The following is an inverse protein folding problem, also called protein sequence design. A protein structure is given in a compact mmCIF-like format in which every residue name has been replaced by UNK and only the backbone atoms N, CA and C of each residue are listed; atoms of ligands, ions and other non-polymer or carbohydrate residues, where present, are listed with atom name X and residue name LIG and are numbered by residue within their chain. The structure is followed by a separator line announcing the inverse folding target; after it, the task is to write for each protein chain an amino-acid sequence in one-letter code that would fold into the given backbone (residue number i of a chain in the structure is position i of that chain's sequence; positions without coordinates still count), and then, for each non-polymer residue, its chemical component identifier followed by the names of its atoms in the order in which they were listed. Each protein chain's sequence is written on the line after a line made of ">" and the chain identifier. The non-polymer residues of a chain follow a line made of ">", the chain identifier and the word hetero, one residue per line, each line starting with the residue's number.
data_IF_721071984966
#
_entry.id   IF_721071984966
#
_cell.length_a   1.000
_cell.length_b   1.000
_cell.length_c   1.000
_cell.angle_alpha   90.00
_cell.angle_beta   90.00
_cell.angle_gamma   90.00
#
_symmetry.space_group_name_H-M   'P 1'
#
loop_
_entity.id
_entity.type
_entity.pdbx_description
1 polymer ?
#
# COMPACT_ATOMS: atom_id res chain seq x y z
N UNK A 1 6.80 -9.44 9.70
CA UNK A 1 7.83 -9.51 9.29
C UNK A 1 7.74 -9.28 8.02
N UNK A 2 7.06 -10.05 6.86
CA UNK A 2 6.82 -10.06 5.71
C UNK A 2 6.10 -8.60 4.73
N UNK A 3 5.24 -8.05 5.07
CA UNK A 3 5.34 -6.39 5.00
C UNK A 3 6.29 -5.66 5.08
N UNK A 4 7.66 -6.14 6.23
CA UNK A 4 8.81 -4.98 6.26
C UNK A 4 9.62 -6.08 5.05
N UNK A 5 9.47 -6.79 4.67
CA UNK A 5 10.60 -7.09 3.58
C UNK A 5 9.61 -7.22 2.65
N UNK A 6 8.13 -6.70 1.74
CA UNK A 6 7.78 -6.05 0.61
C UNK A 6 8.06 -4.29 0.97
N UNK A 7 8.28 -3.78 2.45
CA UNK A 7 9.23 -2.08 2.58
C UNK A 7 10.33 -1.87 2.08
N UNK A 8 11.29 -3.01 2.74
CA UNK A 8 12.53 -2.91 2.07
C UNK A 8 13.01 -3.21 0.63
N UNK A 9 12.21 -4.61 0.15
CA UNK A 9 12.09 -4.14 -1.23
C UNK A 9 11.54 -3.07 -2.38
N UNK A 10 11.08 -2.12 -2.11
CA UNK A 10 10.55 -0.74 -2.38
C UNK A 10 11.06 0.57 -2.41
N UNK A 11 11.54 1.30 -3.46
CA UNK A 11 11.89 2.52 -3.82
C UNK A 11 11.03 3.45 -2.46
N UNK A 12 9.59 3.49 -2.73
CA UNK A 12 8.91 4.42 -1.88
C UNK A 12 7.67 3.78 -0.91
N UNK A 13 7.24 4.05 -0.40
CA UNK A 13 5.80 3.84 0.55
C UNK A 13 5.17 4.95 0.70
N UNK A 14 3.62 4.30 -0.06
CA UNK A 14 2.85 5.69 0.14
C UNK A 14 1.52 5.52 0.99
N UNK A 15 1.13 6.52 1.57
CA UNK A 15 0.13 6.27 3.15
C UNK A 15 -0.75 7.63 2.34
N UNK A 16 -2.33 7.44 2.81
CA UNK A 16 -3.38 8.60 2.98
C UNK A 16 -2.62 9.28 4.51
N UNK A 17 -3.52 10.53 4.10
CA UNK A 17 -3.10 11.57 5.15
C UNK A 17 -4.12 11.15 6.44
N UNK A 18 -5.17 10.39 5.92
CA UNK A 18 -6.47 9.73 6.85
C UNK A 18 -5.24 8.50 7.47
N UNK A 19 -4.73 7.97 7.59
CA UNK A 19 -4.09 6.72 7.96
C UNK A 19 -3.12 7.68 8.69
N UNK A 20 -2.50 8.33 8.64
CA UNK A 20 -1.14 9.58 9.16
C UNK A 20 -1.86 9.64 10.19
N UNK A 21 -3.19 10.18 10.13
CA UNK A 21 -3.91 11.17 11.76
C UNK A 21 -5.02 10.50 12.48
N UNK A 22 -5.11 8.45 12.12
CA UNK A 22 -5.40 8.04 12.76
C UNK A 22 -4.31 6.94 13.48
N UNK A 23 -3.43 6.70 12.91
CA UNK A 23 -2.21 5.56 13.07
C UNK A 23 -0.77 5.88 13.46
N UNK A 24 -0.65 7.23 13.30
CA UNK A 24 0.97 7.62 13.10
C UNK A 24 2.06 6.67 12.54
N UNK A 25 2.07 6.48 11.03
CA UNK A 25 2.93 5.40 11.02
C UNK A 25 4.14 5.78 10.62
N UNK A 26 5.16 5.69 10.97
CA UNK A 26 6.52 5.59 11.02
C UNK A 26 7.16 4.89 9.69
N UNK A 27 6.59 3.86 8.78
CA UNK A 27 6.90 3.79 7.65
C UNK A 27 8.43 2.90 7.55
N UNK A 28 9.02 2.52 8.72
CA UNK A 28 10.22 2.13 8.70
C UNK A 28 10.11 0.84 7.99
N UNK A 29 11.73 0.55 8.04
CA UNK A 29 11.99 -1.30 7.70
C UNK A 29 12.65 -1.31 8.68
N UNK A 30 11.52 -2.81 9.33
CA UNK A 30 12.10 -3.88 10.93
C UNK A 30 12.77 -5.10 10.16
N UNK A 31 13.76 -5.51 9.73
CA UNK A 31 13.71 -6.15 9.45
C UNK A 31 14.97 -6.94 10.42
N UNK A 32 14.71 -8.70 10.94
CA UNK A 32 16.16 -8.88 11.81
C UNK A 32 17.97 -8.48 11.22
N UNK A 33 18.43 -8.21 12.02
CA UNK A 33 19.73 -8.14 11.19
C UNK A 33 20.77 -8.83 10.44
N UNK A 34 20.02 -10.22 10.24
CA UNK A 34 20.62 -11.59 9.84
C UNK A 34 19.65 -11.32 8.07
N UNK A 35 18.43 -11.02 7.78
CA UNK A 35 17.72 -10.58 6.72
C UNK A 35 17.91 -8.77 5.95
N UNK A 36 18.70 -8.04 7.20
CA UNK A 36 18.97 -6.78 6.62
C UNK A 36 20.41 -6.53 5.47
N UNK A 37 20.32 -6.50 4.11
CA UNK A 37 21.40 -6.22 3.33
C UNK A 37 21.79 -4.95 3.84
N UNK A 38 23.13 -4.78 3.52
CA UNK A 38 24.15 -3.04 3.86
C UNK A 38 23.62 -2.02 2.83
N UNK A 39 23.32 -2.22 1.84
CA UNK A 39 22.30 -1.74 0.39
C UNK A 39 21.28 -1.16 0.87
N UNK A 40 19.89 -1.94 1.83
CA UNK A 40 19.15 -1.42 2.30
C UNK A 40 18.91 0.06 2.69
N UNK A 41 18.11 0.59 2.01
CA UNK A 41 18.09 1.95 2.53
C UNK A 41 16.78 1.99 2.76
N UNK A 42 16.49 3.11 3.43
CA UNK A 42 15.13 3.44 4.03
C UNK A 42 14.27 4.25 2.94
N UNK A 43 12.68 3.33 2.34
CA UNK A 43 11.98 3.67 1.61
C UNK A 43 11.55 5.44 1.42
N UNK A 44 11.49 5.72 0.28
CA UNK A 44 11.28 7.29 0.12
C UNK A 44 9.56 7.09 1.29
N UNK A 45 9.05 7.73 1.46
CA UNK A 45 7.96 8.21 2.39
C UNK A 45 6.65 8.97 1.77
N UNK A 46 5.40 8.69 1.19
CA UNK A 46 5.13 9.25 0.20
C UNK A 46 3.63 9.56 0.93
N UNK A 47 2.72 10.57 1.64
CA UNK A 47 1.54 10.69 2.03
C UNK A 47 0.62 11.45 1.19
N UNK A 48 -0.30 10.97 0.73
CA UNK A 48 -1.75 11.47 -0.32
C UNK A 48 -2.33 12.61 0.57
N UNK A 49 -2.66 13.91 0.47
CA UNK A 49 -2.48 14.63 1.43
C UNK A 49 -1.60 15.41 2.29
N UNK A 50 -1.38 15.83 3.33
CA UNK A 50 -0.91 16.94 4.31
C UNK A 50 -0.88 15.89 5.43
N UNK A 51 0.45 15.73 5.80
CA UNK A 51 0.82 14.94 7.18
C UNK A 51 1.00 16.03 8.29
N UNK A 52 0.59 15.89 9.38
CA UNK A 52 0.66 16.98 10.84
C UNK A 52 2.24 17.19 10.93
N UNK A 53 2.53 17.86 10.88
CA UNK A 53 4.11 19.26 11.10
C UNK A 53 4.74 18.04 12.51
N UNK A 54 4.54 16.85 13.13
CA UNK A 54 4.79 16.56 13.79
C UNK A 54 4.28 14.27 14.08
N UNK A 55 3.69 14.22 12.81
CA UNK A 55 4.02 12.79 12.39
C UNK A 55 5.08 12.21 12.09
N UNK A 56 5.03 10.95 13.39
CA UNK A 56 6.80 9.76 12.89
C UNK A 56 6.69 9.51 11.32
N UNK A 57 5.52 9.52 10.32
CA UNK A 57 6.26 9.49 8.71
C UNK A 57 7.34 10.43 8.19
N UNK A 58 7.24 11.65 8.96
CA UNK A 58 8.48 12.77 8.54
C UNK A 58 10.08 12.06 8.98
N UNK A 59 10.45 12.73 7.60
CA UNK A 59 10.60 13.30 6.40
C UNK A 59 9.58 12.43 5.40
N UNK A 60 8.18 13.36 4.90
CA UNK A 60 7.91 12.22 3.72
C UNK A 60 7.75 14.00 2.43
N UNK A 61 7.39 13.17 1.46
CA UNK A 61 6.84 13.67 0.32
C UNK A 61 5.43 13.91 0.32
N UNK A 62 4.60 14.84 0.46
CA UNK A 62 3.31 15.22 0.49
C UNK A 62 2.82 15.71 -0.94
N UNK A 63 1.78 15.11 -1.38
CA UNK A 63 1.47 15.55 -2.67
C UNK A 63 -0.46 15.16 -2.68
N UNK A 64 -0.63 16.16 -3.61
CA UNK A 64 -2.50 16.58 -3.69
C UNK A 64 -2.63 16.94 -5.37
N UNK A 65 -3.75 16.03 -5.60
CA UNK A 65 -3.89 16.42 -7.11
C UNK A 65 -3.73 14.73 -8.00
N UNK A 66 -3.36 14.51 -9.09
CA UNK A 66 -3.72 13.55 -10.07
C UNK A 66 -2.27 12.73 -9.75
N UNK A 67 -2.53 10.93 -9.17
CA UNK A 67 -2.01 10.29 -9.24
C UNK A 67 -0.83 9.68 -10.42
N UNK A 68 -1.38 10.45 -11.35
CA UNK A 68 -0.08 10.15 -12.84
C UNK A 68 0.67 11.25 -12.41
N UNK A 69 0.66 12.64 -12.09
CA UNK A 69 1.58 13.25 -12.35
C UNK A 69 2.38 12.88 -10.70
N UNK A 70 1.79 12.10 -9.33
CA UNK A 70 2.71 12.17 -8.25
C UNK A 70 3.67 10.83 -8.82
N UNK A 71 3.01 9.37 -10.17
CA UNK A 71 3.80 8.59 -10.36
C UNK A 71 5.31 9.01 -11.00
N UNK A 72 4.54 10.26 -12.02
CA UNK A 72 6.21 11.04 -13.04
C UNK A 72 7.04 11.42 -12.20
N UNK A 73 6.48 12.74 -11.04
CA UNK A 73 7.42 13.32 -10.13
C UNK A 73 8.05 12.00 -9.45
N UNK A 74 7.60 10.67 -8.72
CA UNK A 74 8.81 9.63 -7.94
C UNK A 74 9.14 8.84 -8.99
N UNK A 75 8.96 8.83 -10.46
CA UNK A 75 9.81 7.98 -11.16
C UNK A 75 11.24 8.98 -11.71
N UNK A 76 10.97 10.86 -11.99
CA UNK A 76 11.89 11.04 -12.18
C UNK A 76 13.06 11.32 -10.87
N UNK A 77 12.49 10.77 -9.72
CA UNK A 77 13.63 10.79 -8.54
C UNK A 77 13.87 9.04 -8.24
N UNK A 78 13.85 8.35 -9.69
CA UNK A 78 14.39 7.46 -9.03
C UNK A 78 13.49 5.89 -8.76
N UNK A 79 12.59 6.22 -8.60
CA UNK A 79 11.63 4.89 -7.48
C UNK A 79 11.15 3.99 -8.86
N UNK A 80 11.00 3.23 -8.86
CA UNK A 80 11.22 2.25 -9.60
C UNK A 80 9.89 1.36 -9.00
N UNK A 81 9.74 0.84 -7.68
CA UNK A 81 8.54 0.41 -7.42
C UNK A 81 7.98 0.94 -6.06
N UNK A 82 6.48 1.29 -5.59
CA UNK A 82 6.33 2.40 -5.20
C UNK A 82 5.03 1.27 -4.36
N UNK A 83 4.93 1.34 -3.05
CA UNK A 83 4.48 0.15 -2.67
C UNK A 83 3.48 1.15 -2.22
N UNK A 84 1.49 0.67 -2.11
CA UNK A 84 0.34 1.25 -1.46
C UNK A 84 0.22 0.80 -0.21
N UNK A 85 0.54 1.43 0.82
CA UNK A 85 -0.28 0.57 2.04
C UNK A 85 -1.53 1.34 2.42
N UNK A 86 -1.95 2.20 1.41
CA UNK A 86 -2.99 3.35 1.86
C UNK A 86 -4.42 2.28 2.61
N UNK A 87 -5.53 2.92 3.22
CA UNK A 87 -6.86 2.92 3.43
C UNK A 87 -7.59 2.74 2.17
N UNK A 88 -8.62 2.26 2.48
CA UNK A 88 -9.77 1.50 1.24
C UNK A 88 -10.19 3.06 0.69
N UNK A 89 -9.71 4.18 0.90
CA UNK A 89 -9.98 5.36 -0.28
C UNK A 89 -8.96 5.33 -1.23
N UNK A 90 -7.60 5.08 -0.39
CA UNK A 90 -6.31 5.37 -1.72
C UNK A 90 -6.22 4.23 -2.41
N UNK A 91 -6.81 2.52 -1.98
CA UNK A 91 -6.55 1.97 -2.30
C UNK A 91 -7.77 1.70 -3.62
N UNK A 92 -8.83 2.19 -3.30
CA UNK A 92 -9.66 2.66 -4.71
C UNK A 92 -9.44 3.35 -5.85
N UNK A 93 -8.61 4.53 -5.08
CA UNK A 93 -8.17 5.86 -6.45
C UNK A 93 -7.32 4.90 -7.16
N UNK A 94 -5.89 4.43 -6.67
CA UNK A 94 -5.06 3.58 -7.68
C UNK A 94 -5.62 2.44 -8.77
N UNK A 95 -6.87 1.87 -8.05
CA UNK A 95 -7.62 0.72 -8.64
C UNK A 95 -7.87 0.97 -9.63
N UNK A 96 -9.02 2.14 -9.69
CA UNK A 96 -10.17 3.27 -10.35
C UNK A 96 -9.00 3.81 -11.42
N UNK A 97 -7.81 3.78 -11.60
CA UNK A 97 -7.25 4.50 -12.09
C UNK A 97 -6.20 3.60 -12.95
N UNK A 98 -6.55 2.24 -12.56
CA UNK A 98 -6.01 1.42 -13.43
C UNK A 98 -4.26 1.22 -13.19
N UNK A 99 -3.83 1.75 -11.73
CA UNK A 99 -2.16 2.39 -11.51
C UNK A 99 -2.06 0.81 -10.65
N UNK A 100 -2.63 -0.13 -10.81
CA UNK A 100 -2.07 -1.21 -9.73
C UNK A 100 -1.16 -2.12 -10.68
N UNK A 101 -0.10 -2.60 -10.65
CA UNK A 101 0.46 -3.72 -11.26
C UNK A 101 0.38 -5.30 -10.69
N UNK A 102 0.00 -5.00 -8.86
CA UNK A 102 -0.22 -6.20 -8.40
C UNK A 102 -0.65 -5.67 -6.59
N UNK A 103 -1.22 -6.74 -6.77
CA UNK A 103 -1.99 -6.85 -5.10
C UNK A 103 -1.69 -7.97 -4.66
N UNK A 104 -0.91 -7.42 -3.52
CA UNK A 104 -0.60 -8.03 -2.45
C UNK A 104 -1.83 -8.46 -1.09
N UNK A 105 -2.12 -9.36 -0.94
CA UNK A 105 -3.65 -9.69 0.12
C UNK A 105 -3.26 -10.61 0.89
N UNK A 106 -3.44 -10.11 2.24
CA UNK A 106 -3.23 -10.96 3.52
C UNK A 106 -4.34 -10.84 4.00
N UNK A 107 -5.08 -12.49 4.44
CA UNK A 107 -6.25 -13.27 4.35
C UNK A 107 -5.72 -13.89 5.75
N UNK A 108 -6.07 -13.16 6.97
CA UNK A 108 -6.25 -13.89 8.12
C UNK A 108 -7.46 -14.39 8.43
N UNK A 109 -7.50 -15.61 9.64
CA UNK A 109 -8.45 -17.12 9.89
C UNK A 109 -9.37 -15.71 11.04
N UNK A 110 -10.31 -14.61 10.51
CA UNK A 110 -10.74 -14.18 11.01
C UNK A 110 -11.86 -13.22 10.28
N UNK A 111 -12.96 -13.04 11.25
CA UNK A 111 -14.19 -12.44 10.36
C UNK A 111 -14.65 -11.42 11.35
N UNK A 112 -14.85 -10.39 10.68
CA UNK A 112 -15.68 -8.95 11.39
C UNK A 112 -16.73 -9.29 11.66
N UNK A 113 -17.64 -9.32 10.50
CA UNK A 113 -18.74 -9.21 10.27
C UNK A 113 -19.81 -8.10 10.38
N UNK A 114 -20.93 -8.01 10.04
CA UNK A 114 -21.17 -6.56 10.26
C UNK A 114 -21.53 -6.25 8.79
N UNK A 115 -22.22 -5.33 8.75
CA UNK A 115 -22.48 -4.21 7.26
C UNK A 115 -21.46 -3.26 7.37
N UNK A 116 -21.07 -2.61 8.82
CA UNK A 116 -20.52 -1.31 8.60
C UNK A 116 -18.56 -1.98 8.95
N UNK A 117 -18.39 -3.07 8.69
CA UNK A 117 -17.06 -3.64 8.06
C UNK A 117 -16.54 -2.97 7.36
N UNK A 118 -14.98 -2.57 7.61
CA UNK A 118 -14.48 -1.78 6.64
C UNK A 118 -13.98 -2.62 5.29
N UNK A 119 -14.22 -2.49 4.32
CA UNK A 119 -14.11 -3.46 2.99
C UNK A 119 -12.35 -2.84 2.56
N UNK A 120 -11.90 -3.40 1.36
CA UNK A 120 -10.86 -3.63 0.92
C UNK A 120 -10.68 -2.37 0.39
N UNK A 121 -11.44 -1.57 -0.35
CA UNK A 121 -12.03 -0.62 -1.64
C UNK A 121 -13.13 -0.03 -1.10
N UNK A 122 -13.15 1.88 -0.64
CA UNK A 122 -14.17 2.33 0.06
C UNK A 122 -14.87 2.93 -1.13
N UNK A 123 -16.18 3.17 -1.22
CA UNK A 123 -17.61 3.82 -1.71
C UNK A 123 -18.28 2.63 -2.34
N UNK A 124 -18.99 2.87 -3.13
CA UNK A 124 -19.83 2.03 -4.14
C UNK A 124 -19.02 0.70 -4.92
N UNK A 125 -19.63 -0.34 -5.04
CA UNK A 125 -18.92 -1.62 -5.67
C UNK A 125 -19.56 -1.17 -6.94
N UNK A 126 -19.05 -1.95 -7.70
CA UNK A 126 -19.60 -1.94 -9.77
C UNK A 126 -21.01 -2.80 -9.37
N UNK A 127 -21.82 -2.31 -10.44
CA UNK A 127 -22.92 -2.31 -10.21
C UNK A 127 -23.24 -4.01 -11.31
N UNK A 128 -22.38 -4.38 -11.57
CA UNK A 128 -22.57 -5.82 -12.24
C UNK A 128 -21.53 -6.57 -12.21
N UNK A 129 -21.50 -7.96 -12.57
CA UNK A 129 -20.85 -8.44 -12.51
C UNK A 129 -19.51 -8.84 -13.86
N UNK A 130 -19.90 -8.24 -15.10
CA UNK A 130 -19.81 -7.72 -16.27
C UNK A 130 -18.91 -6.43 -16.34
N UNK A 131 -19.10 -5.37 -14.79
CA UNK A 131 -17.91 -4.45 -14.41
C UNK A 131 -17.06 -5.19 -13.58
N UNK A 132 -16.59 -6.44 -13.35
CA UNK A 132 -15.57 -6.87 -11.71
C UNK A 132 -14.45 -6.69 -13.00
N UNK A 133 -13.36 -5.87 -12.26
CA UNK A 133 -11.92 -6.46 -12.69
C UNK A 133 -11.50 -7.72 -12.24
N UNK A 134 -10.73 -8.56 -12.92
CA UNK A 134 -10.48 -9.39 -12.71
C UNK A 134 -9.18 -9.76 -12.95
N UNK A 135 -8.58 -10.28 -11.75
CA UNK A 135 -6.66 -10.59 -11.93
C UNK A 135 -6.66 -11.80 -11.58
N UNK A 136 -5.05 -12.88 -12.06
CA UNK A 136 -4.80 -13.57 -11.77
C UNK A 136 -4.19 -13.83 -10.58
N UNK A 137 -4.14 -14.75 -10.07
CA UNK A 137 -3.39 -15.41 -8.83
C UNK A 137 -2.26 -15.87 -9.25
N UNK A 138 -0.76 -15.14 -8.81
CA UNK A 138 0.57 -15.51 -9.90
C UNK A 138 0.94 -16.56 -8.41
N UNK A 139 0.84 -16.11 -7.06
CA UNK A 139 1.61 -16.55 -5.85
C UNK A 139 0.55 -17.04 -4.64
N UNK A 140 0.65 -17.88 -3.78
CA UNK A 140 -0.09 -18.17 -2.41
C UNK A 140 0.97 -18.91 -1.71
N UNK A 141 0.96 -18.15 -0.39
CA UNK A 141 2.05 -18.29 0.73
C UNK A 141 1.34 -18.33 2.30
N UNK A 142 1.97 -19.24 2.48
CA UNK A 142 1.59 -19.28 3.71
C UNK A 142 2.32 -18.62 5.17
N UNK A 143 2.19 -17.19 5.69
CA UNK A 143 2.59 -16.44 6.22
C UNK A 143 2.20 -16.71 7.90
N UNK A 144 2.57 -17.26 8.90
CA UNK A 144 2.41 -17.86 10.10
C UNK A 144 1.03 -18.55 10.06
N UNK A 145 0.13 -18.39 10.86
CA UNK A 145 -1.55 -18.12 10.28
C UNK A 145 -2.08 -18.09 9.30
N UNK A 146 -1.81 -16.97 8.57
CA UNK A 146 -2.30 -16.44 7.12
C UNK A 146 -2.03 -16.93 6.19
N UNK A 147 -2.58 -16.41 5.14
CA UNK A 147 -2.64 -16.18 3.65
C UNK A 147 -1.90 -15.28 3.49
N UNK A 148 -1.28 -14.81 2.26
CA UNK A 148 -0.06 -14.28 1.24
C UNK A 148 -0.99 -14.72 -0.31
N UNK A 149 -1.94 -13.68 -0.95
CA UNK A 149 -1.72 -13.99 -1.71
C UNK A 149 -1.37 -12.64 -2.88
N UNK A 150 -0.88 -12.98 -3.50
CA UNK A 150 -0.19 -12.27 -5.04
C UNK A 150 -1.01 -12.00 -6.65
N UNK A 151 -1.93 -11.35 -6.79
CA UNK A 151 -2.85 -11.00 -7.95
C UNK A 151 -2.29 -9.67 -9.05
N UNK A 152 -2.08 -10.09 -10.24
CA UNK A 152 -2.18 -9.38 -11.05
C UNK A 152 -3.07 -9.45 -12.06
N UNK A 153 -2.61 -8.46 -12.89
CA UNK A 153 -3.76 -8.12 -14.59
C UNK A 153 -3.41 -9.00 -15.31
#
# INVERSE_FOLDING_TARGET
>A
LDAHRLRADSDAILVGAGTVRSDDPSLTVRLPGDERDERDTEPLRVVLGAAPADAAVRPCVEHSGDLGDLLDDLGARGVLQLMVEGGPTVARSFHEAGLVDRYVLYVAPAFFGGDDAAGMFAGPGVPSIDGLWRGRIVDVARVGDDLRLEIED
#
